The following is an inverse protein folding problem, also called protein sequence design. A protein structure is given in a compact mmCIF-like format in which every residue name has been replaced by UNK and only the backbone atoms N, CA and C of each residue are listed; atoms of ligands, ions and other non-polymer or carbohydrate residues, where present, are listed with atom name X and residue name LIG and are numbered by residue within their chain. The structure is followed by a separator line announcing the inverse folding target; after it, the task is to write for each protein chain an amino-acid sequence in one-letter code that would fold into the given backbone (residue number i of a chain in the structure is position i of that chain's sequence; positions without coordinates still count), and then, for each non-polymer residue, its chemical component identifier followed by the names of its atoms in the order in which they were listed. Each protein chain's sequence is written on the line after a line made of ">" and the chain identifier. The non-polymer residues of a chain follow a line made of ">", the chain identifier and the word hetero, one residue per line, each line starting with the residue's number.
data_IF_734255379689
#
_entry.id   IF_734255379689
#
_cell.length_a   1.000
_cell.length_b   1.000
_cell.length_c   1.000
_cell.angle_alpha   90.00
_cell.angle_beta   90.00
_cell.angle_gamma   90.00
#
_symmetry.space_group_name_H-M   'P 1'
#
loop_
_entity.id
_entity.type
_entity.pdbx_description
1 polymer ?
#
# COMPACT_ATOMS: atom_id res chain seq x y z
N UNK A 1 5.28 -1.15 -11.19
CA UNK A 1 4.73 -2.73 -10.67
C UNK A 1 3.53 -2.84 -10.50
N UNK A 2 2.91 -3.70 -11.17
CA UNK A 2 1.60 -3.69 -11.38
C UNK A 2 1.15 -4.35 -9.76
N UNK A 3 0.19 -3.72 -9.16
CA UNK A 3 -0.31 -4.45 -7.76
C UNK A 3 -1.27 -5.38 -7.64
N UNK A 4 -1.11 -6.35 -7.07
CA UNK A 4 -1.54 -8.00 -7.14
C UNK A 4 -2.82 -7.51 -6.41
N UNK A 5 -3.39 -8.71 -7.29
CA UNK A 5 -4.87 -9.26 -7.22
C UNK A 5 -4.99 -9.18 -5.68
N UNK A 6 -6.01 -9.21 -4.90
CA UNK A 6 -6.72 -9.73 -3.71
C UNK A 6 -6.37 -11.33 -3.91
N UNK A 7 -6.84 -12.17 -4.93
CA UNK A 7 -6.52 -13.51 -5.17
C UNK A 7 -5.33 -13.95 -5.05
N UNK A 8 -4.43 -13.11 -5.84
CA UNK A 8 -3.01 -13.72 -5.86
C UNK A 8 -2.18 -13.34 -4.27
N UNK A 9 -2.97 -12.90 -3.09
CA UNK A 9 -2.24 -12.28 -2.64
C UNK A 9 -2.70 -13.61 -1.51
N UNK A 10 -4.12 -14.06 -1.85
CA UNK A 10 -4.50 -15.03 -0.66
C UNK A 10 -3.94 -16.36 -1.72
N UNK A 11 -3.47 -16.72 -2.52
CA UNK A 11 -2.82 -17.72 -3.40
C UNK A 11 -1.37 -17.21 -2.39
N UNK A 12 -0.52 -16.55 -2.41
CA UNK A 12 0.79 -16.74 -1.39
C UNK A 12 0.19 -16.64 -0.24
N UNK A 13 -1.00 -16.84 0.50
CA UNK A 13 -0.85 -16.64 1.68
C UNK A 13 -1.02 -18.41 1.80
N UNK A 14 -1.76 -19.02 1.17
CA UNK A 14 -2.25 -20.35 1.27
C UNK A 14 -1.07 -21.08 0.91
N UNK A 15 -0.13 -20.68 -0.32
CA UNK A 15 1.20 -21.12 -0.46
C UNK A 15 2.17 -21.06 1.30
N UNK A 16 2.06 -20.33 1.48
CA UNK A 16 2.68 -20.14 3.19
C UNK A 16 2.48 -21.11 4.27
N UNK A 17 1.39 -21.30 4.23
CA UNK A 17 0.48 -22.08 5.31
C UNK A 17 0.61 -23.64 4.91
N UNK A 18 0.76 -24.14 3.13
CA UNK A 18 0.84 -25.17 3.22
C UNK A 18 2.23 -25.56 3.61
N UNK A 19 3.23 -24.56 2.54
CA UNK A 19 4.87 -25.16 3.11
C UNK A 19 5.15 -25.15 4.58
N UNK A 20 4.44 -24.17 5.34
CA UNK A 20 4.84 -24.86 6.74
C UNK A 20 4.01 -25.85 7.52
N UNK A 21 2.70 -26.13 7.35
CA UNK A 21 2.21 -27.20 7.38
C UNK A 21 2.88 -28.54 7.13
N UNK A 22 3.37 -28.58 5.91
CA UNK A 22 4.29 -29.70 5.37
C UNK A 22 5.32 -29.94 5.87
N UNK A 23 6.18 -29.28 6.27
CA UNK A 23 7.24 -28.68 6.96
C UNK A 23 7.45 -29.66 8.38
N UNK A 24 6.44 -29.12 8.98
CA UNK A 24 6.15 -29.65 10.24
C UNK A 24 5.16 -31.15 10.23
N UNK A 25 4.51 -31.37 9.64
CA UNK A 25 3.96 -32.74 9.79
C UNK A 25 4.71 -33.61 9.08
N UNK A 26 5.03 -33.56 7.89
CA UNK A 26 5.70 -34.69 6.82
C UNK A 26 7.02 -34.13 6.25
N UNK A 27 7.95 -33.69 6.72
CA UNK A 27 9.48 -33.23 6.14
C UNK A 27 9.55 -34.15 5.22
N UNK A 28 9.78 -35.64 5.36
CA UNK A 28 10.26 -36.13 4.57
C UNK A 28 9.36 -36.23 2.84
N UNK A 29 8.69 -35.46 2.92
CA UNK A 29 7.67 -35.14 1.46
C UNK A 29 8.30 -33.72 1.24
N UNK A 30 8.33 -33.75 -0.71
CA UNK A 30 8.82 -32.90 -1.20
C UNK A 30 7.87 -31.90 -1.41
N UNK A 31 6.52 -31.92 -2.13
CA UNK A 31 5.67 -31.39 -2.52
C UNK A 31 4.76 -32.01 -1.79
N UNK A 32 3.29 -31.09 -1.43
CA UNK A 32 1.96 -31.03 -1.25
C UNK A 32 1.72 -30.62 -2.55
N UNK A 33 0.67 -31.23 -3.04
CA UNK A 33 -0.30 -30.70 -4.09
C UNK A 33 -0.82 -29.82 -3.51
N UNK A 34 -1.97 -29.03 -3.89
CA UNK A 34 -3.14 -28.30 -3.50
C UNK A 34 -3.72 -27.35 -4.53
N UNK A 35 -4.81 -27.47 -4.71
CA UNK A 35 -5.79 -26.20 -5.61
C UNK A 35 -6.12 -25.15 -4.07
N UNK A 36 -5.92 -23.89 -5.55
CA UNK A 36 -6.75 -22.57 -4.74
C UNK A 36 -7.78 -22.57 -5.12
N UNK A 37 -9.34 -21.95 -4.98
CA UNK A 37 -10.58 -21.53 -6.01
C UNK A 37 -10.81 -20.79 -5.10
N UNK A 38 -11.47 -19.57 -6.42
CA UNK A 38 -12.54 -18.51 -5.82
C UNK A 38 -13.98 -18.75 -6.15
N UNK A 39 -14.77 -18.57 -4.74
CA UNK A 39 -16.17 -19.28 -5.20
C UNK A 39 -17.41 -18.63 -5.87
N UNK A 40 -17.37 -16.92 -5.20
CA UNK A 40 -17.74 -15.87 -5.86
C UNK A 40 -16.97 -14.71 -6.18
N UNK A 41 -17.34 -14.51 -7.67
CA UNK A 41 -17.83 -13.09 -8.40
C UNK A 41 -18.50 -12.17 -8.54
N UNK A 42 -19.59 -12.98 -7.72
CA UNK A 42 -21.27 -12.35 -7.71
C UNK A 42 -21.30 -11.07 -6.38
N UNK A 43 -20.21 -10.75 -6.10
CA UNK A 43 -19.85 -9.05 -5.70
C UNK A 43 -18.77 -8.33 -6.68
N UNK A 44 -19.37 -7.13 -7.05
CA UNK A 44 -18.47 -6.30 -7.68
C UNK A 44 -17.03 -6.17 -6.53
N UNK A 45 -16.46 -5.73 -7.31
CA UNK A 45 -14.94 -5.60 -7.06
C UNK A 45 -14.58 -4.26 -5.46
N UNK A 46 -16.13 -4.22 -4.92
CA UNK A 46 -16.32 -3.69 -4.08
C UNK A 46 -16.43 -4.58 -2.53
N UNK A 47 -16.99 -5.84 -2.84
CA UNK A 47 -16.81 -6.85 -1.08
C UNK A 47 -15.82 -6.93 -0.60
N UNK A 48 -16.14 -6.47 0.53
CA UNK A 48 -14.95 -6.59 1.36
C UNK A 48 -15.22 -8.22 1.70
N UNK A 49 -15.74 -8.72 1.48
CA UNK A 49 -15.95 -10.55 1.64
C UNK A 49 -15.39 -11.26 0.98
N UNK A 50 -15.23 -12.34 0.65
CA UNK A 50 -14.12 -13.24 -0.21
C UNK A 50 -14.63 -14.53 0.58
N UNK A 51 -15.09 -15.60 0.09
CA UNK A 51 -14.47 -16.86 -0.02
C UNK A 51 -13.86 -18.10 -1.16
N UNK A 52 -12.71 -18.37 -0.62
CA UNK A 52 -11.69 -19.52 -1.06
C UNK A 52 -11.77 -20.64 -0.39
N UNK A 53 -11.35 -21.40 -1.52
CA UNK A 53 -11.24 -23.25 -0.97
C UNK A 53 -10.11 -23.41 -1.01
N UNK A 54 -9.58 -24.14 -0.27
CA UNK A 54 -7.82 -24.72 -0.39
C UNK A 54 -8.29 -26.02 0.00
N UNK A 55 -7.78 -26.87 -1.27
CA UNK A 55 -7.79 -28.61 -1.43
C UNK A 55 -6.45 -29.10 -1.14
N UNK A 56 -6.23 -29.58 -0.02
CA UNK A 56 -5.08 -30.66 -0.03
C UNK A 56 -5.45 -31.75 -0.34
N UNK A 57 -4.44 -32.73 -1.41
CA UNK A 57 -4.46 -33.77 -1.45
C UNK A 57 -3.69 -34.43 -0.66
N UNK A 58 -4.64 -35.81 -0.41
CA UNK A 58 -4.14 -36.70 0.66
C UNK A 58 -2.81 -37.78 0.48
N UNK A 59 -2.83 -38.00 -1.21
CA UNK A 59 -1.71 -38.26 -1.99
C UNK A 59 -0.93 -37.50 -2.61
N UNK A 60 1.11 -37.79 -2.39
CA UNK A 60 1.99 -36.51 -2.65
C UNK A 60 2.51 -37.79 -3.75
N UNK A 61 3.11 -37.01 -5.04
CA UNK A 61 3.76 -37.76 -6.02
C UNK A 61 5.58 -38.04 -5.29
N UNK A 62 5.98 -39.53 -5.23
CA UNK A 62 6.87 -40.08 -4.64
C UNK A 62 8.18 -39.84 -5.71
N UNK A 63 7.44 -40.16 -7.09
CA UNK A 63 8.70 -40.22 -8.05
C UNK A 63 7.77 -40.20 -9.20
N UNK A 64 8.45 -39.40 -9.92
CA UNK A 64 7.78 -39.27 -11.95
C UNK A 64 9.24 -40.30 -12.65
N UNK A 65 8.59 -41.54 -13.06
CA UNK A 65 9.36 -42.51 -13.82
C UNK A 65 10.07 -41.23 -15.44
N UNK A 66 11.32 -40.95 -15.84
CA UNK A 66 11.12 -39.82 -16.86
C UNK A 66 11.73 -40.59 -18.34
N UNK A 67 10.86 -42.34 -18.01
CA UNK A 67 11.90 -43.01 -19.19
C UNK A 67 9.44 -43.07 -19.60
N UNK A 68 8.79 -43.73 -19.07
CA UNK A 68 7.81 -43.10 -18.49
C UNK A 68 6.82 -42.48 -18.97
N UNK A 69 7.13 -41.56 -18.23
CA UNK A 69 6.22 -40.51 -17.70
C UNK A 69 5.19 -40.96 -16.28
N UNK A 70 5.63 -42.32 -16.05
CA UNK A 70 4.51 -43.09 -14.89
C UNK A 70 5.07 -41.96 -13.71
N UNK A 71 3.65 -41.64 -13.08
CA UNK A 71 3.20 -40.73 -11.38
C UNK A 71 3.29 -41.83 -10.77
N UNK A 72 3.59 -42.29 -9.55
CA UNK A 72 3.96 -42.84 -8.55
C UNK A 72 3.46 -42.17 -7.35
N UNK A 73 2.04 -42.24 -6.42
CA UNK A 73 1.49 -41.38 -5.83
C UNK A 73 1.67 -42.65 -3.88
N UNK A 74 1.98 -41.87 -3.36
CA UNK A 74 1.86 -42.33 -2.25
C UNK A 74 0.58 -41.54 -1.12
N UNK A 75 -0.25 -42.21 -0.06
CA UNK A 75 -1.27 -41.98 0.85
C UNK A 75 -0.02 -41.28 2.08
N UNK A 76 -0.43 -40.04 2.31
CA UNK A 76 0.03 -39.11 3.35
C UNK A 76 -0.42 -39.70 4.72
N UNK A 77 0.39 -40.66 4.99
CA UNK A 77 0.10 -41.50 6.96
C UNK A 77 -0.39 -40.27 7.51
N UNK A 78 -1.60 -40.34 8.90
CA UNK A 78 -1.79 -39.53 9.36
C UNK A 78 -2.88 -37.84 8.61
N UNK A 79 -2.79 -38.07 7.58
CA UNK A 79 -3.32 -36.32 7.42
C UNK A 79 -4.70 -36.76 7.86
N UNK A 80 -5.69 -36.19 8.73
CA UNK A 80 -6.68 -35.57 9.18
C UNK A 80 -7.20 -34.33 9.16
N UNK A 81 -8.81 -34.62 8.99
CA UNK A 81 -9.34 -32.90 8.64
C UNK A 81 -8.87 -32.30 10.46
N UNK A 82 -9.10 -32.62 11.46
CA UNK A 82 -8.65 -32.59 12.53
C UNK A 82 -7.36 -31.40 12.49
N UNK A 83 -6.36 -32.80 12.39
CA UNK A 83 -5.17 -31.88 11.90
C UNK A 83 -4.70 -30.29 11.36
N UNK A 84 -5.69 -31.00 9.72
CA UNK A 84 -5.42 -29.39 9.31
C UNK A 84 -6.05 -27.92 9.62
N UNK A 85 -7.53 -28.30 10.34
CA UNK A 85 -8.32 -27.45 10.98
C UNK A 85 -7.47 -26.81 12.18
N UNK A 86 -6.54 -27.71 13.12
CA UNK A 86 -6.26 -26.92 13.77
C UNK A 86 -5.34 -26.35 13.72
N UNK A 87 -4.06 -26.77 12.65
CA UNK A 87 -2.90 -25.98 12.35
C UNK A 87 -3.25 -24.61 11.33
N UNK A 88 -4.31 -24.87 10.60
CA UNK A 88 -5.16 -24.19 9.84
C UNK A 88 -5.70 -22.54 10.47
N UNK A 89 -6.39 -22.80 11.46
CA UNK A 89 -6.91 -21.91 12.72
C UNK A 89 -6.05 -21.06 13.37
N UNK A 90 -4.72 -22.11 13.51
CA UNK A 90 -3.51 -21.50 14.36
C UNK A 90 -2.92 -20.31 13.46
N UNK A 91 -2.42 -20.72 12.51
CA UNK A 91 -1.82 -20.05 11.35
C UNK A 91 -2.85 -18.96 11.18
N UNK A 92 -4.36 -18.42 11.24
CA UNK A 92 -4.75 -17.92 10.52
C UNK A 92 -5.43 -17.06 11.48
N UNK A 93 -5.02 -17.34 12.66
CA UNK A 93 -5.76 -16.28 14.32
C UNK A 93 -4.85 -15.27 13.78
N UNK A 94 -3.46 -15.18 14.56
CA UNK A 94 -2.74 -14.09 14.74
C UNK A 94 -3.25 -13.13 13.18
N UNK A 95 -3.60 -13.04 12.71
CA UNK A 95 -3.62 -11.78 11.54
C UNK A 95 -4.92 -11.63 11.49
N UNK A 96 -5.50 -11.54 12.20
CA UNK A 96 -7.09 -10.78 12.60
C UNK A 96 -6.52 -9.04 12.99
N UNK A 97 -7.26 -8.59 12.03
CA UNK A 97 -6.73 -6.70 12.33
C UNK A 97 -8.25 -6.68 13.04
N UNK A 98 -7.51 -6.49 14.12
CA UNK A 98 -8.66 -5.26 14.93
C UNK A 98 -8.29 -3.78 15.30
N UNK A 99 -9.97 -2.62 15.32
CA UNK A 99 -9.76 -1.58 14.94
C UNK A 99 -9.09 -1.27 16.32
N UNK A 100 -9.29 -0.03 16.55
CA UNK A 100 -8.76 0.98 17.84
C UNK A 100 -9.74 0.67 19.37
N UNK A 101 -11.09 -0.37 18.98
CA UNK A 101 -12.24 -0.43 20.36
C UNK A 101 -11.63 -2.17 20.47
N UNK A 102 -10.74 -2.47 19.77
CA UNK A 102 -10.65 -3.75 19.90
C UNK A 102 -11.87 -5.12 19.07
N UNK A 103 -12.38 -4.11 18.03
CA UNK A 103 -13.18 -5.00 17.36
C UNK A 103 -12.81 -5.84 15.65
N UNK A 104 -12.72 -7.00 15.93
CA UNK A 104 -12.17 -7.05 14.81
C UNK A 104 -12.91 -6.78 13.29
N UNK A 105 -12.30 -6.00 12.62
CA UNK A 105 -12.41 -5.75 10.95
C UNK A 105 -11.91 -6.34 10.00
N UNK A 106 -10.76 -6.94 10.20
CA UNK A 106 -10.67 -8.18 8.99
C UNK A 106 -9.77 -9.33 9.37
N UNK A 107 -10.50 -10.52 8.63
CA UNK A 107 -9.85 -11.67 9.34
C UNK A 107 -10.07 -12.56 8.45
N UNK A 108 -9.64 -13.75 8.48
CA UNK A 108 -9.71 -15.17 7.65
C UNK A 108 -10.03 -16.43 8.67
N UNK A 109 -11.12 -17.06 8.37
CA UNK A 109 -11.79 -18.01 9.49
C UNK A 109 -11.91 -19.13 8.69
N UNK A 110 -11.81 -20.39 8.47
CA UNK A 110 -12.08 -21.71 8.03
C UNK A 110 -13.53 -21.94 8.54
N UNK A 111 -14.41 -22.09 7.90
CA UNK A 111 -15.67 -22.05 7.73
C UNK A 111 -16.53 -23.74 7.76
N UNK A 112 -15.64 -24.03 6.71
CA UNK A 112 -16.32 -25.59 6.65
C UNK A 112 -14.86 -26.39 6.27
N UNK A 113 -14.96 -27.59 6.64
CA UNK A 113 -13.81 -28.83 6.51
C UNK A 113 -14.41 -30.05 5.82
N UNK A 114 -14.06 -30.31 4.49
CA UNK A 114 -15.00 -31.31 4.32
C UNK A 114 -13.56 -32.76 3.62
N UNK A 115 -13.62 -33.48 4.18
CA UNK A 115 -12.80 -34.66 4.45
C UNK A 115 -13.55 -35.68 3.54
N UNK A 116 -12.31 -35.93 2.24
CA UNK A 116 -13.02 -37.51 0.86
C UNK A 116 -11.71 -38.17 0.78
N UNK A 117 -11.55 -39.44 0.85
CA UNK A 117 -10.79 -39.89 0.15
C UNK A 117 -9.44 -39.31 -0.34
N UNK A 118 -9.41 -38.21 -1.39
CA UNK A 118 -8.52 -38.06 -1.92
C UNK A 118 -7.88 -37.17 -1.56
N UNK A 119 -8.64 -36.19 -0.81
CA UNK A 119 -8.83 -34.62 -0.62
C UNK A 119 -9.15 -34.10 1.05
N UNK A 120 -8.76 -33.20 1.50
CA UNK A 120 -8.79 -32.27 2.80
C UNK A 120 -9.49 -30.77 1.75
N UNK A 121 -10.69 -30.31 1.87
CA UNK A 121 -11.39 -29.34 1.20
C UNK A 121 -11.50 -28.46 2.36
N UNK A 122 -10.79 -27.34 2.74
CA UNK A 122 -10.91 -26.24 3.55
C UNK A 122 -11.54 -25.13 3.04
N UNK A 123 -12.93 -24.28 3.52
CA UNK A 123 -13.63 -23.32 2.89
C UNK A 123 -13.08 -22.79 3.65
N UNK A 124 -12.60 -21.23 3.07
CA UNK A 124 -12.30 -19.93 4.04
C UNK A 124 -13.20 -18.78 3.55
N UNK A 125 -13.35 -17.94 4.73
CA UNK A 125 -14.13 -16.67 4.19
C UNK A 125 -12.96 -15.62 5.05
N UNK A 126 -12.35 -14.69 3.94
CA UNK A 126 -11.63 -13.48 4.20
C UNK A 126 -12.38 -12.44 4.05
N UNK A 127 -12.49 -12.08 5.02
CA UNK A 127 -13.37 -10.19 5.42
C UNK A 127 -12.05 -9.32 5.16
N UNK A 128 -11.85 -8.43 4.26
CA UNK A 128 -10.79 -7.30 4.23
C UNK A 128 -11.79 -5.73 4.70
N UNK A 129 -11.37 -5.38 5.49
CA UNK A 129 -11.81 -3.75 5.50
C UNK A 129 -11.00 -3.01 4.49
N UNK A 130 -12.50 -1.87 4.19
CA UNK A 130 -12.10 -1.05 2.90
C UNK A 130 -10.84 -0.31 2.68
N UNK A 131 -10.02 -0.18 4.21
CA UNK A 131 -8.89 0.65 4.30
C UNK A 131 -7.83 -0.16 4.35
N UNK A 132 -7.29 -1.46 4.42
CA UNK A 132 -6.20 -2.11 4.51
C UNK A 132 -6.45 -2.79 3.08
N UNK A 133 -6.11 -2.45 1.69
CA UNK A 133 -5.80 -3.36 1.07
C UNK A 133 -4.41 -4.30 0.79
N UNK A 134 -4.00 -4.29 1.92
CA UNK A 134 -2.48 -4.98 2.11
C UNK A 134 -3.15 -6.34 1.91
N UNK A 135 -1.98 -7.82 1.52
CA UNK A 135 -2.54 -8.65 2.15
C UNK A 135 -2.93 -9.31 3.21
N UNK A 136 -3.68 -10.60 3.25
CA UNK A 136 -4.05 -11.48 4.01
C UNK A 136 -3.14 -12.75 4.43
N UNK A 137 -2.18 -12.90 5.31
CA UNK A 137 -1.60 -12.36 6.21
C UNK A 137 -0.38 -11.64 5.30
N UNK A 138 -1.16 -9.98 5.80
CA UNK A 138 0.22 -9.40 5.81
C UNK A 138 1.00 -9.39 6.70
N UNK A 139 2.23 -9.85 6.20
CA UNK A 139 3.58 -10.11 7.27
C UNK A 139 2.93 -8.67 8.43
N UNK A 140 2.79 -8.72 9.92
CA UNK A 140 2.86 -8.00 10.81
C UNK A 140 3.29 -6.57 10.25
N UNK A 141 2.92 -5.88 9.93
CA UNK A 141 3.37 -4.33 9.84
C UNK A 141 3.17 -4.53 11.67
N UNK A 142 3.78 -4.35 12.26
CA UNK A 142 3.82 -4.29 13.85
C UNK A 142 3.45 -2.89 13.95
N UNK A 143 2.22 -2.92 14.95
CA UNK A 143 0.91 -1.98 14.52
C UNK A 143 1.93 -0.95 15.60
N UNK A 144 3.01 -1.22 15.79
CA UNK A 144 3.80 0.37 16.41
C UNK A 144 4.83 0.82 15.42
N UNK A 145 5.24 -0.11 14.21
CA UNK A 145 5.84 0.78 12.58
C UNK A 145 4.36 1.55 12.00
N UNK A 146 3.19 1.02 11.90
CA UNK A 146 2.39 1.63 11.31
C UNK A 146 1.88 3.27 12.10
N UNK A 147 2.03 3.26 13.62
CA UNK A 147 1.98 4.21 14.63
C UNK A 147 2.89 5.42 14.59
N UNK A 148 4.17 4.80 14.18
CA UNK A 148 5.45 4.80 14.02
C UNK A 148 5.32 5.81 12.70
N UNK A 149 5.22 5.71 12.13
CA UNK A 149 4.74 6.14 10.34
C UNK A 149 3.73 6.97 10.30
N UNK A 150 2.67 6.83 11.36
CA UNK A 150 1.18 8.40 11.39
C UNK A 150 2.24 9.34 11.83
N UNK A 151 3.04 9.18 12.95
CA UNK A 151 2.92 10.33 13.91
C UNK A 151 4.42 11.12 13.45
N UNK A 152 5.29 9.95 12.21
CA UNK A 152 5.92 10.56 11.26
C UNK A 152 5.40 11.60 10.57
N UNK A 153 4.50 11.23 9.57
CA UNK A 153 3.64 11.77 8.85
C UNK A 153 2.86 13.05 9.22
N UNK A 154 2.31 12.75 10.55
CA UNK A 154 1.52 14.03 11.18
C UNK A 154 2.60 14.93 11.24
N UNK A 155 3.79 15.06 11.88
CA UNK A 155 4.68 16.33 12.31
C UNK A 155 5.57 16.39 10.97
N UNK A 156 5.89 15.47 9.94
CA UNK A 156 6.01 16.29 8.30
C UNK A 156 4.92 17.43 8.05
N UNK A 157 3.40 17.01 8.16
CA UNK A 157 2.40 18.06 7.73
C UNK A 157 2.56 19.11 8.74
N UNK A 158 2.57 19.22 9.72
CA UNK A 158 2.85 19.79 10.89
C UNK A 158 4.40 21.02 10.33
N UNK A 159 5.36 20.35 10.31
CA UNK A 159 6.33 21.18 9.69
C UNK A 159 6.38 21.84 8.40
N UNK A 160 5.70 21.04 7.42
CA UNK A 160 5.59 21.56 6.25
C UNK A 160 4.20 22.87 6.36
N UNK A 161 3.34 22.85 6.85
CA UNK A 161 2.24 24.14 7.50
C UNK A 161 3.12 25.45 8.06
N UNK A 162 4.16 25.20 9.06
CA UNK A 162 5.18 25.80 9.53
C UNK A 162 5.67 26.83 8.49
N UNK A 163 6.21 26.18 8.14
CA UNK A 163 6.80 27.03 6.48
C UNK A 163 6.45 26.98 5.86
N UNK A 164 5.02 26.83 5.12
CA UNK A 164 4.36 27.43 4.33
C UNK A 164 3.52 28.53 5.33
N UNK A 165 3.13 29.12 6.51
CA UNK A 165 2.87 30.11 6.93
C UNK A 165 4.18 31.17 7.31
N UNK A 166 5.08 30.70 7.71
CA UNK A 166 6.47 31.28 7.82
C UNK A 166 6.60 32.29 6.22
N UNK A 167 6.21 31.37 5.28
CA UNK A 167 6.51 31.84 3.82
C UNK A 167 5.28 32.96 3.44
N UNK A 168 4.25 32.92 3.80
CA UNK A 168 3.05 33.43 3.52
C UNK A 168 3.23 35.41 4.35
N UNK A 169 4.13 35.08 5.94
CA UNK A 169 4.26 36.21 6.19
C UNK A 169 5.46 36.98 5.68
N UNK A 170 6.60 36.18 4.97
CA UNK A 170 7.98 36.83 4.75
C UNK A 170 7.40 37.65 3.35
N UNK A 171 5.88 37.17 2.28
CA UNK A 171 5.74 37.21 1.37
C UNK A 171 4.93 38.86 1.12
N UNK A 172 4.22 38.57 2.38
CA UNK A 172 3.53 40.04 2.84
C UNK A 172 4.66 41.24 3.39
N UNK A 173 5.45 41.06 4.16
CA UNK A 173 6.52 41.66 4.41
C UNK A 173 7.58 42.21 3.51
N UNK A 174 7.73 41.59 2.29
CA UNK A 174 8.30 42.00 1.43
C UNK A 174 7.34 42.83 0.41
N UNK A 175 6.02 42.40 0.12
CA UNK A 175 5.26 43.47 -0.50
C UNK A 175 4.94 44.87 -0.05
N UNK A 176 4.68 44.32 1.42
CA UNK A 176 4.96 45.80 2.04
C UNK A 176 5.95 46.92 1.99
N UNK A 177 7.15 46.54 2.10
CA UNK A 177 8.64 46.83 1.98
C UNK A 177 8.52 47.68 0.32
N UNK A 178 8.16 46.58 -0.40
CA UNK A 178 7.99 46.96 -2.13
C UNK A 178 7.44 47.97 -2.07
N UNK A 179 6.44 48.35 -1.71
CA UNK A 179 5.17 49.02 -1.61
C UNK A 179 5.54 50.91 -1.21
N UNK A 180 5.99 50.46 -0.04
CA UNK A 180 7.00 51.85 0.25
C UNK A 180 8.40 52.76 -0.19
N UNK A 181 8.76 51.68 -1.39
CA UNK A 181 9.98 52.09 -2.09
C UNK A 181 9.55 53.40 -2.84
N UNK A 182 10.39 54.26 -2.93
CA UNK A 182 9.98 55.42 -3.95
C UNK A 182 10.12 55.00 -5.19
N UNK A 183 11.16 54.65 -5.89
CA UNK A 183 10.97 53.99 -7.14
C UNK A 183 11.11 52.16 -6.96
N UNK A 184 10.14 51.92 -7.86
CA UNK A 184 9.77 49.88 -8.28
C UNK A 184 10.92 50.07 -9.07
N UNK A 185 11.90 48.85 -8.73
CA UNK A 185 12.61 48.08 -9.90
C UNK A 185 12.01 47.42 -11.26
N UNK A 186 12.50 47.49 -12.20
CA UNK A 186 12.36 46.75 -13.24
C UNK A 186 12.28 45.22 -13.32
N UNK A 187 11.85 44.78 -14.13
CA UNK A 187 11.52 42.91 -14.14
C UNK A 187 12.68 42.48 -14.41
N UNK A 188 13.61 41.66 -14.21
CA UNK A 188 15.29 41.39 -14.42
C UNK A 188 14.73 40.34 -16.03
N UNK A 189 13.62 40.30 -16.37
CA UNK A 189 12.97 39.23 -17.12
C UNK A 189 12.60 40.38 -18.72
N UNK A 190 11.62 41.37 -18.18
CA UNK A 190 10.98 42.20 -19.65
C UNK A 190 11.43 43.31 -19.41
N UNK A 191 12.42 44.09 -18.16
CA UNK A 191 12.81 45.33 -18.17
C UNK A 191 11.70 46.56 -18.25
N UNK A 192 10.30 45.87 -17.31
CA UNK A 192 9.29 46.76 -16.97
C UNK A 192 8.82 46.92 -15.70
N UNK A 193 8.69 48.17 -15.43
CA UNK A 193 8.52 48.38 -13.79
C UNK A 193 7.64 47.36 -13.74
N UNK A 194 7.85 46.72 -11.93
CA UNK A 194 6.89 45.80 -11.33
C UNK A 194 5.78 46.55 -10.41
N UNK A 195 4.56 46.34 -10.63
CA UNK A 195 3.34 46.77 -9.95
C UNK A 195 3.27 45.97 -8.96
N UNK A 196 3.23 46.26 -7.85
CA UNK A 196 3.20 45.78 -6.50
C UNK A 196 2.05 44.75 -6.91
N UNK A 197 0.83 44.54 -7.34
CA UNK A 197 -0.46 43.75 -6.96
C UNK A 197 -0.01 42.41 -7.95
N UNK A 198 1.30 42.61 -8.86
CA UNK A 198 1.45 41.72 -9.90
C UNK A 198 2.88 40.98 -9.53
N UNK A 199 3.70 41.61 -8.39
CA UNK A 199 4.97 41.29 -7.88
C UNK A 199 4.89 39.56 -7.39
N UNK A 200 5.34 38.95 -7.94
CA UNK A 200 5.47 37.40 -7.82
C UNK A 200 6.96 37.54 -6.92
N UNK A 201 7.26 36.43 -6.06
CA UNK A 201 8.42 36.45 -4.92
C UNK A 201 8.87 35.20 -4.98
N UNK A 202 9.50 34.29 -5.10
CA UNK A 202 10.07 33.21 -5.63
C UNK A 202 10.44 32.41 -3.93
N UNK A 203 10.36 31.29 -3.89
CA UNK A 203 11.41 31.12 -2.72
C UNK A 203 13.00 31.25 -2.22
N UNK A 204 13.39 31.29 -3.23
CA UNK A 204 14.55 32.03 -3.47
C UNK A 204 15.12 33.68 -3.12
N UNK A 205 13.31 34.19 -2.86
CA UNK A 205 13.31 35.64 -2.39
C UNK A 205 13.76 36.74 -3.42
N UNK A 206 13.98 36.09 -4.72
CA UNK A 206 14.20 37.46 -6.13
C UNK A 206 13.04 37.53 -6.71
N UNK A 207 12.52 38.92 -7.13
CA UNK A 207 11.44 39.28 -7.42
C UNK A 207 11.36 39.49 -8.88
N UNK A 208 10.27 39.49 -9.23
CA UNK A 208 9.86 39.17 -10.95
C UNK A 208 8.30 39.45 -10.73
N UNK A 209 8.02 40.29 -11.99
CA UNK A 209 6.46 40.77 -12.96
C UNK A 209 5.79 39.27 -13.17
N UNK A 210 4.59 39.13 -12.36
CA UNK A 210 3.51 38.18 -12.17
C UNK A 210 3.61 37.10 -13.84
N UNK A 211 3.61 37.70 -14.86
CA UNK A 211 3.25 37.12 -15.90
C UNK A 211 4.85 36.52 -16.78
N UNK A 212 6.34 37.27 -16.29
CA UNK A 212 7.42 36.63 -16.42
C UNK A 212 7.75 35.52 -15.53
N UNK A 213 6.94 35.37 -14.13
CA UNK A 213 7.17 34.30 -13.00
C UNK A 213 6.40 33.30 -14.22
N UNK A 214 4.76 33.10 -14.10
CA UNK A 214 3.90 32.27 -14.54
C UNK A 214 4.65 31.79 -16.37
N UNK A 215 5.17 32.76 -16.82
CA UNK A 215 5.90 32.06 -18.36
C UNK A 215 7.45 31.24 -17.46
N UNK A 216 8.36 31.78 -17.02
CA UNK A 216 9.14 30.49 -16.47
C UNK A 216 8.95 29.25 -16.03
N UNK A 217 7.43 29.31 -14.67
CA UNK A 217 7.15 27.83 -14.87
C UNK A 217 6.64 27.17 -15.27
N UNK A 218 5.73 27.62 -16.27
CA UNK A 218 5.29 26.73 -17.69
C UNK A 218 6.87 26.24 -18.29
N UNK A 219 7.39 27.30 -18.78
CA UNK A 219 8.94 26.34 -19.20
C UNK A 219 9.79 25.79 -18.40
N UNK A 220 9.30 25.80 -17.35
CA UNK A 220 10.16 24.85 -16.39
C UNK A 220 11.46 25.17 -16.43
N UNK A 221 11.52 26.40 -15.97
CA UNK A 221 13.27 27.17 -15.84
C UNK A 221 13.28 28.13 -14.57
N UNK A 222 14.46 28.51 -14.83
CA UNK A 222 14.91 28.48 -13.04
C UNK A 222 15.29 29.90 -12.96
N UNK A 223 14.57 30.68 -11.64
CA UNK A 223 15.02 31.85 -11.22
C UNK A 223 16.57 32.66 -12.38
N UNK A 224 16.13 33.49 -13.05
CA UNK A 224 16.87 34.44 -13.83
C UNK A 224 18.33 34.50 -12.80
N UNK A 225 17.84 35.24 -11.15
CA UNK A 225 19.07 35.50 -10.94
C UNK A 225 19.90 34.07 -10.31
N UNK A 226 19.04 33.29 -9.53
CA UNK A 226 20.20 32.57 -9.04
C UNK A 226 19.90 30.75 -9.77
N UNK A 227 19.13 31.13 -10.59
CA UNK A 227 18.37 29.40 -10.93
C UNK A 227 18.35 28.64 -10.10
N UNK A 228 17.84 28.58 -8.90
CA UNK A 228 17.01 28.15 -8.11
C UNK A 228 15.86 27.86 -8.96
N UNK A 229 14.79 26.44 -7.85
CA UNK A 229 13.58 26.35 -8.94
C UNK A 229 12.58 27.76 -8.52
N UNK A 230 11.76 27.84 -9.72
CA UNK A 230 9.88 29.02 -9.28
C UNK A 230 9.17 28.06 -9.16
N UNK A 231 8.11 28.53 -8.12
CA UNK A 231 6.77 27.85 -8.07
C UNK A 231 5.48 28.67 -8.06
N UNK A 232 4.59 28.48 -8.86
CA UNK A 232 3.25 29.34 -8.65
C UNK A 232 3.02 29.31 -7.42
N UNK A 233 3.17 30.47 -6.47
CA UNK A 233 2.55 30.78 -5.61
C UNK A 233 1.05 31.47 -5.62
N UNK A 234 -0.32 30.45 -5.63
CA UNK A 234 -1.32 31.13 -6.10
C UNK A 234 -1.69 32.29 -5.02
N UNK A 235 -2.05 33.51 -5.95
CA UNK A 235 -2.21 34.55 -4.98
C UNK A 235 -3.28 34.08 -3.95
N UNK A 236 -3.06 34.69 -2.62
CA UNK A 236 -4.08 34.70 -1.76
C UNK A 236 -5.17 34.87 -2.31
N UNK A 237 -6.28 33.95 -2.09
CA UNK A 237 -7.32 34.58 -2.32
C UNK A 237 -8.17 35.20 -1.53
N UNK A 238 -8.20 36.51 -1.42
CA UNK A 238 -8.83 37.38 -0.62
C UNK A 238 -10.14 37.00 -0.86
#
# INVERSE_FOLDING_TARGET
>A
MPSKTRFELFKQSADRFVQQFHRRFFPGIRTINYDVRERNKYCSNSSATQVYKIAINKKYLVYENTVTGEKVYEEIGGLTSELVKEDMEKFYEPYQIRDVRGEIISYCKLTQIMDSEEKIICKLVVHFHNRYEKPFPSEERDLEQVRQLSRELKQQKKMAKAVSTGHARMVHTIRDLFSKLPTKPDCPVCYVEMAVEKLAINPCCHLLCGDCNNRLVRDKKGCPECRGPIALLTPPTV
#
